data_IF_407504778062
#
_entry.id   IF_407504778062
#
_cell.length_a   1.000
_cell.length_b   1.000
_cell.length_c   1.000
_cell.angle_alpha   90.00
_cell.angle_beta   90.00
_cell.angle_gamma   90.00
#
_symmetry.space_group_name_H-M   'P 1'
#
loop_
_entity.id
_entity.type
_entity.pdbx_description
1 polymer ?
#
# COMPACT_ATOMS: atom_id res chain seq x y z
N UNK A 1 8.85 4.62 13.04
CA UNK A 1 9.01 4.28 14.33
C UNK A 1 9.55 2.76 14.48
N UNK A 2 10.84 2.69 15.36
CA UNK A 2 11.40 1.10 14.91
C UNK A 2 11.94 0.76 16.43
N UNK A 3 12.15 -0.16 16.62
CA UNK A 3 12.60 -1.01 17.51
C UNK A 3 13.70 -1.43 17.28
N UNK A 4 14.58 -2.02 18.44
CA UNK A 4 15.65 -2.38 18.58
C UNK A 4 15.52 -4.30 18.63
N UNK A 5 15.77 -5.00 17.74
CA UNK A 5 15.77 -6.24 17.98
C UNK A 5 17.14 -7.13 17.63
N UNK A 6 17.45 -8.32 17.86
CA UNK A 6 19.04 -8.74 17.76
C UNK A 6 18.70 -9.48 16.34
N UNK A 7 19.61 -9.33 15.57
CA UNK A 7 19.52 -9.38 14.01
C UNK A 7 19.26 -11.10 14.00
N UNK A 8 19.73 -12.03 14.44
CA UNK A 8 20.00 -13.17 14.44
C UNK A 8 18.67 -14.06 14.85
N UNK A 9 17.78 -13.46 15.25
CA UNK A 9 16.39 -13.67 15.73
C UNK A 9 15.54 -13.31 14.36
N UNK A 10 15.70 -12.59 13.69
CA UNK A 10 14.71 -11.83 12.45
C UNK A 10 14.91 -13.28 11.61
N UNK A 11 13.46 -13.49 11.21
CA UNK A 11 13.32 -14.89 10.39
C UNK A 11 13.23 -14.57 9.03
N UNK A 12 13.04 -14.87 8.14
CA UNK A 12 12.79 -14.74 6.13
C UNK A 12 11.44 -14.08 6.41
N UNK A 13 11.49 -12.96 5.40
CA UNK A 13 10.41 -12.52 5.23
C UNK A 13 10.03 -11.50 6.58
N UNK A 14 10.82 -11.22 7.61
CA UNK A 14 10.93 -10.15 8.31
C UNK A 14 11.40 -8.80 7.96
N UNK A 15 11.07 -7.75 8.69
CA UNK A 15 11.67 -6.51 8.13
C UNK A 15 13.16 -5.89 8.94
N UNK A 16 13.61 -4.95 8.02
CA UNK A 16 14.98 -4.82 8.86
C UNK A 16 15.46 -3.22 8.21
N UNK A 17 15.81 -2.04 8.41
CA UNK A 17 16.00 -0.72 8.71
C UNK A 17 17.27 -0.99 8.02
N UNK A 18 17.63 -0.73 6.85
CA UNK A 18 19.15 -0.46 6.24
C UNK A 18 19.15 0.75 5.86
N UNK A 19 20.56 1.49 6.06
CA UNK A 19 20.63 2.56 5.54
C UNK A 19 19.54 3.84 5.62
N UNK A 20 18.76 3.87 6.67
CA UNK A 20 17.17 4.59 6.94
C UNK A 20 16.14 4.03 5.97
N UNK A 21 16.23 2.91 6.07
CA UNK A 21 15.09 2.08 4.37
C UNK A 21 14.56 1.62 5.11
N UNK A 22 13.07 0.70 5.27
CA UNK A 22 12.61 -0.34 5.31
C UNK A 22 12.75 -1.33 4.28
N UNK A 23 13.45 -2.24 4.89
CA UNK A 23 13.81 -3.54 3.96
C UNK A 23 13.05 -4.84 4.34
N UNK A 24 12.39 -5.47 3.15
CA UNK A 24 12.18 -6.88 3.52
C UNK A 24 13.39 -7.91 3.57
N UNK A 25 13.31 -8.63 4.21
CA UNK A 25 14.47 -9.65 3.98
C UNK A 25 14.05 -10.92 3.37
N UNK A 26 14.68 -10.83 2.33
CA UNK A 26 14.63 -12.46 1.48
C UNK A 26 15.50 -13.62 2.45
N UNK A 27 16.44 -13.56 2.74
CA UNK A 27 16.72 -14.81 3.71
C UNK A 27 17.46 -14.38 4.71
N UNK A 28 17.62 -15.01 5.76
CA UNK A 28 17.97 -15.08 7.27
C UNK A 28 19.32 -14.44 7.40
N UNK A 29 19.06 -13.56 8.21
CA UNK A 29 21.23 -12.83 8.72
C UNK A 29 21.28 -13.66 10.12
N UNK A 30 22.55 -14.00 10.32
CA UNK A 30 23.13 -14.69 11.39
C UNK A 30 24.10 -13.83 11.81
N UNK A 31 23.51 -12.95 12.45
CA UNK A 31 24.38 -11.81 13.20
C UNK A 31 23.63 -11.89 15.03
N UNK A 32 24.73 -11.44 16.23
CA UNK A 32 24.70 -11.26 16.93
C UNK A 32 24.45 -9.70 17.23
N UNK A 33 24.67 -8.78 16.18
CA UNK A 33 24.25 -7.09 16.41
C UNK A 33 22.57 -6.77 15.78
N UNK A 34 22.54 -5.82 17.18
CA UNK A 34 21.02 -5.52 17.29
C UNK A 34 20.32 -4.68 16.11
N UNK A 35 19.51 -4.74 15.23
CA UNK A 35 19.20 -4.52 14.30
C UNK A 35 17.75 -3.27 14.45
N UNK A 36 17.84 -2.19 13.90
CA UNK A 36 16.25 -1.64 13.78
C UNK A 36 15.41 -2.12 13.26
N UNK A 37 14.15 -2.66 13.35
CA UNK A 37 12.86 -3.12 12.99
C UNK A 37 11.98 -2.25 12.66
N UNK A 38 11.59 -1.95 11.85
CA UNK A 38 10.14 -1.14 11.50
C UNK A 38 9.26 -1.65 11.89
N UNK A 39 8.31 -0.55 12.45
CA UNK A 39 6.91 -1.31 12.64
C UNK A 39 6.40 -0.87 11.11
N UNK A 40 5.59 -2.17 10.39
CA UNK A 40 4.98 -2.25 9.80
C UNK A 40 3.49 -2.44 9.75
N UNK A 41 2.70 -1.73 9.24
CA UNK A 41 1.09 -2.02 9.66
C UNK A 41 0.83 -2.11 8.15
N UNK A 42 -0.08 -3.33 8.51
CA UNK A 42 -1.60 -3.55 7.28
C UNK A 42 -2.93 -2.73 7.79
N UNK A 43 -3.30 -2.21 7.14
CA UNK A 43 -4.61 -1.49 7.12
C UNK A 43 -5.53 -2.14 5.95
N UNK A 44 -6.78 -2.67 6.17
CA UNK A 44 -7.60 -2.38 4.95
C UNK A 44 -8.58 -1.46 4.62
N UNK A 45 -8.42 -0.98 3.78
CA UNK A 45 -9.29 0.28 3.55
C UNK A 45 -10.17 0.02 2.07
N UNK A 46 -11.29 0.56 2.73
CA UNK A 46 -12.34 0.81 1.62
C UNK A 46 -12.06 1.61 0.17
N UNK A 47 -11.99 1.60 -0.98
CA UNK A 47 -11.78 1.97 -1.99
C UNK A 47 -13.02 3.20 -2.27
N UNK A 48 -12.87 4.21 -2.47
CA UNK A 48 -14.01 5.39 -2.91
C UNK A 48 -13.83 5.86 -4.32
N UNK A 49 -12.73 6.90 -4.32
CA UNK A 49 -12.42 7.30 -5.50
C UNK A 49 -11.40 7.90 -5.82
N UNK A 50 -10.84 8.36 -7.05
CA UNK A 50 -9.34 8.50 -7.54
C UNK A 50 -9.46 10.10 -7.62
N UNK A 51 -8.71 10.80 -7.55
CA UNK A 51 -8.91 12.25 -7.38
C UNK A 51 -7.73 12.39 -9.08
N UNK A 52 -8.66 12.83 -10.37
CA UNK A 52 -8.09 13.13 -11.26
C UNK A 52 -7.43 14.81 -10.94
N UNK A 53 -7.06 15.16 -10.53
CA UNK A 53 -6.65 16.69 -9.90
C UNK A 53 -5.08 16.52 -10.93
N UNK A 54 -5.81 16.32 -12.65
CA UNK A 54 -4.41 16.42 -13.52
C UNK A 54 -3.75 17.80 -13.23
N UNK A 55 -2.36 17.95 -12.81
CA UNK A 55 -1.52 18.71 -13.36
C UNK A 55 -0.59 18.21 -14.21
N UNK A 56 -0.85 18.29 -15.69
CA UNK A 56 0.23 16.98 -16.05
C UNK A 56 1.26 17.72 -16.53
N UNK A 57 1.85 19.38 -15.63
CA UNK A 57 2.41 20.00 -15.72
C UNK A 57 4.02 19.90 -14.90
N UNK A 58 4.00 19.09 -13.44
CA UNK A 58 5.01 18.89 -13.01
C UNK A 58 5.12 17.20 -12.83
N UNK A 59 6.58 17.17 -13.20
CA UNK A 59 7.08 15.94 -13.04
C UNK A 59 6.92 14.72 -12.41
N UNK A 60 5.70 14.68 -11.49
CA UNK A 60 5.83 13.93 -10.44
C UNK A 60 4.12 13.44 -10.71
N UNK A 61 3.45 12.33 -11.45
CA UNK A 61 2.19 12.40 -11.43
C UNK A 61 1.49 11.43 -10.04
N UNK A 62 1.88 12.57 -9.00
CA UNK A 62 1.01 11.91 -7.70
C UNK A 62 -1.07 11.73 -7.92
N UNK A 63 -1.07 10.78 -8.29
CA UNK A 63 -2.82 10.50 -8.15
C UNK A 63 -2.91 9.88 -6.71
N UNK A 64 -4.21 10.52 -6.19
CA UNK A 64 -4.07 10.83 -4.56
C UNK A 64 -5.58 9.74 -4.66
N UNK A 65 -5.85 8.53 -3.75
CA UNK A 65 -6.91 8.01 -3.28
C UNK A 65 -7.69 8.57 -2.41
N UNK A 66 -8.97 8.38 -2.44
CA UNK A 66 -9.67 8.92 -1.46
C UNK A 66 -10.35 7.15 -0.96
N UNK A 67 -10.17 6.54 0.28
CA UNK A 67 -10.28 5.14 0.99
C UNK A 67 -11.04 5.69 2.11
N UNK A 68 -12.41 5.12 1.81
CA UNK A 68 -12.89 4.66 4.03
C UNK A 68 -12.48 3.65 4.93
N UNK A 69 -12.31 4.33 5.58
CA UNK A 69 -11.37 3.41 6.99
C UNK A 69 -12.54 3.08 7.86
N UNK A 70 -11.84 1.56 8.33
CA UNK A 70 -13.22 0.95 9.14
C UNK A 70 -13.83 1.56 10.30
N UNK A 71 -13.57 2.74 10.58
CA UNK A 71 -13.85 3.53 11.62
C UNK A 71 -14.96 4.86 11.10
N UNK A 72 -14.86 4.88 9.92
CA UNK A 72 -16.63 5.80 9.16
C UNK A 72 -15.42 6.79 8.41
N UNK A 73 -14.34 7.43 8.88
CA UNK A 73 -13.99 8.85 8.22
C UNK A 73 -13.12 8.43 6.85
N UNK A 74 -13.04 9.25 6.31
CA UNK A 74 -12.03 9.17 4.70
C UNK A 74 -10.98 9.66 4.97
N UNK A 75 -10.02 8.78 4.30
CA UNK A 75 -8.45 9.49 3.99
C UNK A 75 -8.35 9.74 2.91
N UNK A 76 -8.14 10.94 2.24
CA UNK A 76 -7.59 11.10 0.86
C UNK A 76 -6.16 11.60 0.72
N UNK A 77 -5.56 11.56 1.60
CA UNK A 77 -3.75 11.95 1.47
C UNK A 77 -3.21 10.68 0.77
N UNK A 78 -3.80 9.50 0.77
CA UNK A 78 -2.73 8.23 0.15
C UNK A 78 -2.85 8.47 -1.39
N UNK A 79 -1.16 8.19 -1.62
CA UNK A 79 -0.69 8.44 -2.87
C UNK A 79 -1.13 7.08 -3.56
N UNK A 80 -1.31 7.08 -4.53
CA UNK A 80 -1.27 5.68 -5.20
C UNK A 80 -0.11 4.91 -5.54
N UNK A 81 0.47 4.03 -5.35
CA UNK A 81 1.48 3.41 -5.34
C UNK A 81 1.67 3.39 -7.45
N UNK A 82 3.33 3.44 -7.79
CA UNK A 82 4.03 3.73 -8.66
C UNK A 82 3.90 2.26 -9.67
N UNK A 83 3.38 1.41 -8.88
CA UNK A 83 3.33 0.11 -9.42
C UNK A 83 2.29 0.37 -11.00
N UNK A 84 3.06 -0.37 -12.05
CA UNK A 84 2.01 -0.32 -12.97
C UNK A 84 1.17 -1.43 -13.06
N UNK A 85 1.20 -2.63 -12.31
CA UNK A 85 0.21 -3.59 -12.09
C UNK A 85 -1.18 -3.30 -11.39
N UNK A 86 -0.98 -2.30 -10.26
CA UNK A 86 -2.36 -2.22 -9.34
C UNK A 86 -2.38 -0.97 -9.93
N UNK A 87 -1.64 0.22 -10.56
CA UNK A 87 -2.35 1.34 -11.31
C UNK A 87 -3.35 0.79 -11.98
N UNK A 88 -2.83 -0.71 -13.39
CA UNK A 88 -3.87 -1.40 -14.04
C UNK A 88 -5.14 -1.58 -13.48
N UNK A 89 -4.92 -2.24 -12.41
CA UNK A 89 -6.06 -2.62 -12.10
C UNK A 89 -6.75 -1.64 -11.41
N UNK A 90 -6.42 -1.21 -10.38
CA UNK A 90 -7.27 0.28 -10.02
C UNK A 90 -7.83 1.12 -10.94
N UNK A 91 -7.39 1.38 -12.33
CA UNK A 91 -8.04 1.47 -13.57
C UNK A 91 -9.57 0.86 -14.25
N UNK A 92 -8.94 -0.42 -14.24
CA UNK A 92 -10.28 -1.16 -14.49
C UNK A 92 -11.56 -1.32 -13.29
N UNK A 93 -10.86 -0.76 -11.97
CA UNK A 93 -11.91 -0.72 -11.41
C UNK A 93 -12.52 0.77 -11.45
N UNK A 94 -12.30 1.56 -11.81
CA UNK A 94 -13.02 2.91 -12.12
C UNK A 94 -13.61 2.74 -13.69
N UNK A 95 -12.86 2.42 -14.55
CA UNK A 95 -13.84 1.82 -15.83
C UNK A 95 -15.62 0.82 -14.98
N UNK A 96 -15.16 -0.09 -14.66
CA UNK A 96 -16.60 -0.57 -13.65
C UNK A 96 -17.24 0.42 -13.33
N UNK A 97 -16.76 1.13 -12.09
CA UNK A 97 -17.27 1.92 -11.28
C UNK A 97 -18.53 3.19 -11.93
N UNK A 98 -17.92 3.90 -12.94
CA UNK A 98 -18.72 4.77 -13.68
C UNK A 98 -19.46 4.13 -15.01
N UNK A 99 -19.68 2.69 -14.71
CA UNK A 99 -20.64 1.99 -15.74
C UNK A 99 -22.20 1.99 -14.95
N UNK A 100 -23.11 2.69 -16.15
CA UNK A 100 -24.21 3.01 -15.29
C UNK A 100 -25.05 1.47 -14.93
N UNK A 101 -25.21 1.27 -13.29
CA UNK A 101 -26.09 0.58 -12.57
C UNK A 101 -26.88 -0.73 -13.87
N UNK A 102 -25.60 -2.09 -13.78
CA UNK A 102 -26.27 -3.29 -13.94
C UNK A 102 -26.76 -3.49 -12.64
N UNK A 103 -27.91 -3.37 -12.31
CA UNK A 103 -28.46 -4.56 -11.00
C UNK A 103 -27.63 -5.92 -10.68
N UNK A 104 -27.54 -5.85 -9.78
CA UNK A 104 -27.34 -7.82 -9.13
C UNK A 104 -25.93 -7.93 -9.56
N UNK A 105 -24.88 -7.42 -9.60
CA UNK A 105 -23.48 -8.57 -8.91
C UNK A 105 -22.60 -7.74 -8.05
N UNK A 106 -22.63 -8.31 -6.94
CA UNK A 106 -22.23 -8.64 -5.88
C UNK A 106 -20.73 -9.49 -6.11
N UNK A 107 -20.05 -8.60 -6.80
CA UNK A 107 -18.28 -9.35 -6.70
C UNK A 107 -17.54 -9.03 -5.88
N UNK A 108 -16.97 -9.83 -5.16
CA UNK A 108 -15.95 -9.26 -4.12
C UNK A 108 -14.77 -10.25 -5.29
N UNK A 109 -13.85 -9.04 -4.94
CA UNK A 109 -12.52 -9.22 -5.06
C UNK A 109 -11.66 -10.01 -4.47
N UNK A 110 -10.61 -10.82 -4.78
CA UNK A 110 -9.96 -11.35 -3.89
C UNK A 110 -8.68 -11.15 -4.07
N UNK A 111 -7.53 -10.02 -3.57
CA UNK A 111 -6.37 -9.73 -4.08
C UNK A 111 -5.59 -10.76 -3.25
N UNK A 112 -4.98 -11.76 -3.97
CA UNK A 112 -3.65 -12.62 -4.14
C UNK A 112 -2.15 -11.72 -3.96
#
# INVERSE_FOLDING_TARGET
MTYSQEAGTIRKNGYIVIKGRPCKLEDIVLSSHNCDVPHVNYTDYTFLYIFDDVIYFLLDYFIYVSVLTENGPTKDDLKLPTDESLLTQINLYRSFLIAPKVSDLRYSIVIH
#
